data_IF_985102278377
#
_entry.id   IF_985102278377
#
_cell.length_a   1.000
_cell.length_b   1.000
_cell.length_c   1.000
_cell.angle_alpha   90.00
_cell.angle_beta   90.00
_cell.angle_gamma   90.00
#
_symmetry.space_group_name_H-M   'P 1'
#
loop_
_entity.id
_entity.type
_entity.pdbx_description
1 polymer ?
#
# COMPACT_ATOMS: atom_id res chain seq x y z
N UNK A 1 9.15 1.45 -4.96
CA UNK A 1 7.75 1.44 -4.76
C UNK A 1 7.68 1.62 -2.96
N UNK A 2 7.66 2.63 -2.22
CA UNK A 2 7.97 2.82 -0.75
C UNK A 2 6.28 3.08 -0.43
N UNK A 3 5.81 2.51 0.57
CA UNK A 3 4.15 2.35 0.82
C UNK A 3 4.13 3.62 1.47
N UNK A 4 5.25 4.54 2.14
CA UNK A 4 5.07 6.06 2.84
C UNK A 4 4.67 7.10 2.04
N UNK A 5 4.83 7.07 0.59
CA UNK A 5 5.13 7.92 -0.59
C UNK A 5 3.72 8.36 -1.12
N UNK A 6 2.29 7.27 -0.40
CA UNK A 6 1.51 7.71 -0.98
C UNK A 6 0.69 8.32 -0.01
N UNK A 7 -0.41 8.88 -1.34
CA UNK A 7 -1.28 10.29 -0.49
C UNK A 7 -2.36 9.81 -0.11
N UNK A 8 -3.04 10.09 0.57
CA UNK A 8 -4.25 9.79 1.19
C UNK A 8 -5.26 9.42 0.70
N UNK A 9 -5.76 9.60 -0.32
CA UNK A 9 -6.56 9.30 -1.53
C UNK A 9 -6.12 8.36 -2.01
N UNK A 10 -4.97 8.10 -2.48
CA UNK A 10 -4.13 6.34 -3.13
C UNK A 10 -4.31 5.37 -2.10
N UNK A 11 -4.33 6.01 -0.76
CA UNK A 11 -4.20 4.89 0.52
C UNK A 11 -6.04 4.33 0.69
N UNK A 12 -6.74 5.17 0.78
CA UNK A 12 -8.03 5.11 0.34
C UNK A 12 -8.53 4.02 -1.02
N UNK A 13 -8.41 4.71 -1.78
CA UNK A 13 -8.51 3.76 -3.03
C UNK A 13 -7.69 2.36 -3.11
N UNK A 14 -6.89 2.01 -2.61
CA UNK A 14 -6.30 0.62 -2.26
C UNK A 14 -6.85 -0.22 -1.28
N UNK A 15 -7.61 0.50 -0.40
CA UNK A 15 -8.08 -0.09 0.67
C UNK A 15 -9.72 -0.57 0.21
N UNK A 16 -10.11 0.63 -0.71
CA UNK A 16 -11.53 0.40 -0.91
C UNK A 16 -11.53 -0.77 -2.11
N UNK A 17 -11.05 -0.03 -3.32
CA UNK A 17 -11.59 -0.63 -4.85
C UNK A 17 -10.59 -1.59 -5.07
N UNK A 18 -9.52 -2.48 -4.22
CA UNK A 18 -8.52 -3.00 -5.02
C UNK A 18 -8.73 -4.46 -4.68
N UNK A 19 -10.03 -5.15 -4.07
CA UNK A 19 -9.37 -6.30 -4.27
C UNK A 19 -8.57 -7.22 -3.35
N UNK A 20 -8.49 -6.69 -2.54
CA UNK A 20 -7.43 -6.99 -1.48
C UNK A 20 -7.79 -7.93 -0.74
N UNK A 21 -7.86 -9.64 -0.07
CA UNK A 21 -7.95 -10.07 0.86
C UNK A 21 -7.70 -9.40 2.37
N UNK A 22 -8.47 -10.33 3.12
CA UNK A 22 -8.32 -9.23 4.66
C UNK A 22 -6.31 -9.29 5.16
N UNK A 23 -6.00 -10.02 4.85
CA UNK A 23 -4.08 -10.55 5.41
C UNK A 23 -3.87 -9.62 4.41
N UNK A 24 -3.81 -9.23 2.84
CA UNK A 24 -3.31 -8.31 2.34
C UNK A 24 -3.93 -6.93 2.70
N UNK A 25 -4.89 -6.41 3.13
CA UNK A 25 -5.77 -5.52 3.26
C UNK A 25 -5.14 -4.78 4.90
N UNK A 26 -4.99 -5.32 5.98
CA UNK A 26 -4.00 -5.13 7.28
C UNK A 26 -2.78 -5.34 6.98
N UNK A 27 -1.96 -6.51 6.25
CA UNK A 27 -0.47 -6.01 5.77
C UNK A 27 -0.46 -4.38 5.37
N UNK A 28 -1.28 -4.15 4.31
CA UNK A 28 -1.46 -2.58 3.66
C UNK A 28 -1.44 -1.31 5.23
N UNK A 29 -2.54 -2.01 5.76
CA UNK A 29 -2.51 -0.95 6.35
C UNK A 29 -1.46 -0.58 7.95
N UNK A 30 -0.68 -1.91 8.51
CA UNK A 30 0.75 -1.78 8.89
C UNK A 30 1.70 -0.88 8.16
N UNK A 31 1.24 -1.25 7.41
CA UNK A 31 2.48 -0.74 6.31
C UNK A 31 2.40 1.31 5.92
N UNK A 32 1.04 1.28 5.82
CA UNK A 32 0.84 2.83 5.12
C UNK A 32 0.70 3.61 6.24
N UNK A 33 -0.08 3.27 7.51
CA UNK A 33 -0.70 4.11 8.36
C UNK A 33 0.00 3.86 10.00
N UNK A 34 0.60 3.06 9.80
CA UNK A 34 1.73 2.76 11.18
C UNK A 34 2.83 2.56 10.96
N UNK A 35 3.35 2.74 9.41
CA UNK A 35 4.74 3.26 8.89
C UNK A 35 5.53 1.41 9.73
N UNK A 36 4.86 0.23 9.88
CA UNK A 36 5.53 -1.01 10.03
C UNK A 36 6.76 -1.37 9.48
N UNK A 37 7.75 -1.57 9.61
CA UNK A 37 9.00 -2.55 8.97
C UNK A 37 8.06 -4.08 8.24
N UNK A 38 9.11 -4.66 7.53
CA UNK A 38 8.33 -6.23 7.33
C UNK A 38 8.80 -6.47 8.30
N UNK A 39 9.60 -6.90 9.05
CA UNK A 39 9.73 -7.39 10.59
C UNK A 39 8.97 -7.25 11.64
N UNK A 40 8.37 -5.91 12.08
CA UNK A 40 7.43 -5.96 12.60
C UNK A 40 5.83 -6.21 12.65
N UNK A 41 5.80 -6.07 10.87
CA UNK A 41 4.52 -6.22 10.28
C UNK A 41 4.43 -8.10 10.65
N UNK A 42 5.45 -8.77 10.52
CA UNK A 42 5.52 -9.97 10.97
C UNK A 42 5.02 -10.54 12.04
N UNK A 43 5.98 -9.93 13.06
CA UNK A 43 5.45 -10.11 14.54
C UNK A 43 3.85 -9.74 15.11
N UNK A 44 3.12 -8.86 14.38
CA UNK A 44 1.79 -8.14 14.59
C UNK A 44 1.17 -9.28 14.28
N UNK A 45 1.36 -9.41 12.51
CA UNK A 45 0.35 -10.45 11.88
C UNK A 45 0.38 -11.95 12.62
N UNK A 46 1.48 -12.32 13.46
CA UNK A 46 2.41 -13.77 13.73
C UNK A 46 2.23 -14.90 12.10
N UNK A 47 2.72 -13.96 11.35
CA UNK A 47 3.59 -14.89 10.30
C UNK A 47 5.40 -14.70 9.87
N UNK A 48 5.56 -15.99 9.39
CA UNK A 48 7.12 -16.13 9.25
C UNK A 48 7.11 -14.84 8.23
N UNK A 49 8.42 -14.63 8.16
CA UNK A 49 9.78 -13.32 7.50
C UNK A 49 8.92 -13.38 5.93
N UNK A 50 9.28 -15.30 5.46
CA UNK A 50 8.75 -15.77 4.36
C UNK A 50 7.38 -15.20 3.89
N UNK A 51 6.27 -15.42 4.47
CA UNK A 51 4.88 -15.66 4.47
C UNK A 51 4.66 -13.89 4.15
N UNK A 52 5.23 -12.82 5.14
CA UNK A 52 5.19 -11.65 4.86
C UNK A 52 5.34 -11.36 3.30
N UNK A 53 6.96 -11.70 3.62
CA UNK A 53 7.49 -10.89 2.10
C UNK A 53 6.63 -11.70 0.51
N UNK A 54 6.07 -12.92 0.70
CA UNK A 54 5.21 -13.23 0.24
C UNK A 54 3.93 -12.14 -0.07
N UNK A 55 3.36 -11.45 0.83
CA UNK A 55 2.13 -10.56 1.12
C UNK A 55 2.39 -9.52 0.17
N UNK A 56 3.67 -9.00 0.75
CA UNK A 56 4.35 -7.41 -0.04
C UNK A 56 4.55 -7.94 -1.64
N UNK A 57 5.08 -8.50 -2.04
CA UNK A 57 5.07 -8.87 -3.54
C UNK A 57 3.76 -9.33 -4.16
N UNK A 58 2.94 -9.34 -3.57
CA UNK A 58 1.19 -9.80 -4.12
C UNK A 58 0.56 -8.69 -4.10
N UNK A 59 1.05 -7.38 -2.74
CA UNK A 59 0.17 -6.19 -2.87
C UNK A 59 1.04 -5.31 -3.54
N UNK A 60 1.94 -5.52 -3.70
CA UNK A 60 2.68 -4.33 -4.76
C UNK A 60 2.55 -4.99 -6.19
N UNK A 61 2.20 -6.07 -6.65
CA UNK A 61 1.84 -6.82 -8.26
C UNK A 61 0.66 -6.14 -8.53
N UNK A 62 -0.29 -6.50 -7.29
CA UNK A 62 -1.64 -5.71 -7.79
C UNK A 62 -1.30 -4.52 -8.02
N UNK A 63 -0.84 -3.36 -7.28
CA UNK A 63 -0.58 -1.77 -7.39
C UNK A 63 -0.29 -1.65 -8.46
N UNK A 64 0.70 -1.96 -9.20
CA UNK A 64 1.51 -1.70 -10.33
C UNK A 64 0.53 -2.26 -11.31
N UNK A 65 -0.50 -3.31 -11.36
CA UNK A 65 -0.85 -3.32 -12.10
C UNK A 65 -2.65 -2.22 -12.76
N UNK A 66 -2.68 -1.88 -11.59
CA UNK A 66 -4.35 -1.12 -11.89
C UNK A 66 -3.81 0.21 -11.19
N UNK A 67 -2.46 0.76 -10.79
CA UNK A 67 -2.01 1.69 -11.19
C UNK A 67 -0.86 1.58 -11.94
N UNK A 68 -0.69 1.54 -12.99
CA UNK A 68 0.39 1.84 -14.06
C UNK A 68 0.97 2.88 -14.10
N UNK A 69 0.28 3.63 -13.60
CA UNK A 69 0.99 5.68 -14.01
C UNK A 69 1.55 5.41 -12.27
N UNK A 70 1.54 4.72 -11.66
CA UNK A 70 2.41 4.79 -10.51
C UNK A 70 3.56 5.08 -10.68
N UNK A 71 4.45 5.80 -11.16
CA UNK A 71 5.54 6.49 -11.43
C UNK A 71 5.86 7.24 -9.91
N UNK A 72 6.64 7.08 -8.79
CA UNK A 72 6.74 7.87 -7.81
C UNK A 72 7.02 9.45 -8.34
N UNK A 73 6.09 9.94 -7.59
CA UNK A 73 5.78 11.37 -7.41
C UNK A 73 4.81 12.30 -8.98
N UNK A 74 3.92 11.60 -9.39
CA UNK A 74 2.75 11.61 -9.83
C UNK A 74 1.47 12.27 -8.77
N UNK A 75 1.44 11.73 -8.04
CA UNK A 75 0.10 12.72 -6.93
C UNK A 75 0.63 14.32 -6.54
N UNK A 76 1.68 14.50 -6.99
CA UNK A 76 2.16 15.79 -6.95
C UNK A 76 1.19 16.91 -7.57
N UNK A 77 0.86 16.82 -8.46
CA UNK A 77 0.44 17.33 -9.76
C UNK A 77 -1.40 16.93 -9.82
N UNK A 78 -2.21 16.65 -8.44
CA UNK A 78 -3.40 16.35 -8.66
C UNK A 78 -4.03 17.18 -7.27
N UNK A 79 -3.35 17.57 -6.63
CA UNK A 79 -3.56 18.61 -5.31
C UNK A 79 -3.90 19.82 -5.56
N UNK A 80 -3.48 20.66 -6.66
CA UNK A 80 -3.56 21.85 -7.11
C UNK A 80 -5.06 22.43 -7.85
N UNK A 81 -5.55 21.46 -8.78
CA UNK A 81 -6.74 21.75 -9.01
C UNK A 81 -8.04 21.22 -8.45
N UNK A 82 -8.30 21.34 -7.16
CA UNK A 82 -9.67 21.03 -6.07
C UNK A 82 -9.64 22.58 -5.35
N UNK A 83 -9.48 23.12 -5.89
CA UNK A 83 -9.91 24.68 -5.25
C UNK A 83 -10.13 26.04 -6.36
N UNK A 84 -11.61 25.66 -7.19
CA UNK A 84 -12.34 26.39 -7.40
C UNK A 84 -13.46 26.90 -6.80
#
# INVERSE_FOLDING_TARGET
MNYTDFSEDERKFYLSEFGFDSREKEFFRLRVYEEKTLFETAEIMGYSPRTIDRINRKVKKKIVKVAPMYYRGFSLYHGENMAK
#
